data_IF_241276652167
#
_entry.id   IF_241276652167
#
_cell.length_a   1.000
_cell.length_b   1.000
_cell.length_c   1.000
_cell.angle_alpha   90.00
_cell.angle_beta   90.00
_cell.angle_gamma   90.00
#
_symmetry.space_group_name_H-M   'P 1'
#
loop_
_entity.id
_entity.type
_entity.pdbx_description
1 polymer ?
#
# COMPACT_ATOMS: atom_id res chain seq x y z
N UNK A 1 -17.65 -7.03 4.94
CA UNK A 1 -16.40 -7.08 6.50
C UNK A 1 -16.29 -5.47 5.30
N UNK A 2 -16.28 -3.92 6.29
CA UNK A 2 -15.51 -3.50 6.30
C UNK A 2 -13.93 -3.01 6.54
N UNK A 3 -12.89 -2.80 5.78
CA UNK A 3 -11.67 -3.49 6.03
C UNK A 3 -11.50 -2.66 7.45
N UNK A 4 -10.78 -3.01 8.24
CA UNK A 4 -10.49 -2.49 9.94
C UNK A 4 -9.69 -1.09 9.06
N UNK A 5 -10.27 0.03 9.88
CA UNK A 5 -9.92 1.47 9.80
C UNK A 5 -8.52 0.99 10.20
N UNK A 6 -6.91 1.00 9.53
CA UNK A 6 -5.64 0.81 10.41
C UNK A 6 -5.50 2.29 10.91
N UNK A 7 -6.25 3.09 11.82
CA UNK A 7 -6.10 4.27 12.33
C UNK A 7 -4.37 4.29 13.03
N UNK A 8 -4.47 3.32 14.04
CA UNK A 8 -3.50 3.20 14.67
C UNK A 8 -1.84 3.17 13.60
N UNK A 9 -1.67 2.56 12.86
CA UNK A 9 -0.83 2.11 11.92
C UNK A 9 -0.52 3.03 11.13
N UNK A 10 -1.50 4.20 10.64
CA UNK A 10 -1.32 5.21 10.00
C UNK A 10 -0.89 6.58 10.62
N UNK A 11 -1.44 6.82 11.83
CA UNK A 11 -0.81 7.52 12.34
C UNK A 11 0.95 7.51 13.11
N UNK A 12 1.02 5.66 13.22
CA UNK A 12 2.51 5.61 13.73
C UNK A 12 3.49 5.94 12.50
N UNK A 13 2.66 5.49 10.86
CA UNK A 13 3.80 5.32 9.74
C UNK A 13 3.53 6.99 9.82
N UNK A 14 2.99 7.76 9.81
CA UNK A 14 3.21 9.23 10.06
C UNK A 14 4.50 9.65 10.98
N UNK A 15 4.29 9.53 12.01
CA UNK A 15 4.88 9.92 13.09
C UNK A 15 6.96 9.04 12.90
N UNK A 16 6.63 8.44 12.00
CA UNK A 16 7.84 7.62 11.63
C UNK A 16 9.25 8.17 10.37
N UNK A 17 9.95 8.06 10.77
CA UNK A 17 11.46 8.20 10.20
C UNK A 17 12.15 7.01 9.60
N UNK A 18 12.42 6.89 8.41
CA UNK A 18 13.17 5.83 8.26
C UNK A 18 14.80 5.74 8.45
N UNK A 19 15.26 4.46 8.40
CA UNK A 19 14.50 3.15 7.46
C UNK A 19 13.36 2.44 7.69
N UNK A 20 12.59 2.71 6.87
CA UNK A 20 11.17 2.06 7.54
C UNK A 20 10.49 1.56 6.13
N UNK A 21 9.48 0.27 6.43
CA UNK A 21 9.05 -0.75 5.18
C UNK A 21 7.52 -0.44 5.42
N UNK A 22 6.63 0.22 4.69
CA UNK A 22 5.14 0.02 4.81
C UNK A 22 4.64 -0.92 4.63
N UNK A 23 3.36 -0.90 5.80
CA UNK A 23 2.20 -2.37 4.48
C UNK A 23 2.16 -2.18 3.47
N UNK A 24 2.62 -2.05 2.03
CA UNK A 24 1.92 -1.71 1.22
C UNK A 24 0.41 -2.69 0.60
N UNK A 25 0.15 -3.30 1.12
CA UNK A 25 -0.99 -3.87 1.01
C UNK A 25 -2.49 -2.64 1.55
N UNK A 26 -2.17 -2.33 2.38
CA UNK A 26 -2.83 -1.10 3.03
C UNK A 26 -3.20 0.21 2.26
N UNK A 27 -1.90 0.13 1.47
CA UNK A 27 -1.19 1.68 0.30
C UNK A 27 -2.19 1.10 -0.83
N UNK A 28 -2.49 -0.07 -1.38
CA UNK A 28 -2.87 -0.47 -2.36
C UNK A 28 -4.58 -0.47 -2.26
N UNK A 29 -4.50 -1.26 -1.24
CA UNK A 29 -6.09 -0.77 -0.68
C UNK A 29 -6.70 0.83 -0.64
N UNK A 30 -5.63 1.46 -0.35
CA UNK A 30 -6.42 2.64 -0.69
C UNK A 30 -6.76 3.55 -2.01
N UNK A 31 -5.89 2.99 -2.65
CA UNK A 31 -5.62 3.62 -3.94
C UNK A 31 -6.91 2.86 -4.98
N UNK A 32 -7.16 1.19 -4.79
CA UNK A 32 -8.54 0.87 -4.95
C UNK A 32 -9.85 1.53 -4.40
N UNK A 33 -9.73 1.52 -3.57
CA UNK A 33 -10.90 2.46 -2.76
C UNK A 33 -11.24 3.97 -3.36
N UNK A 34 -10.13 4.28 -3.64
CA UNK A 34 -9.83 5.76 -4.74
C UNK A 34 -10.62 5.96 -5.82
N UNK A 35 -9.64 4.99 -6.57
CA UNK A 35 -10.56 4.39 -7.93
C UNK A 35 -12.17 3.87 -7.92
N UNK A 36 -12.27 3.36 -6.97
CA UNK A 36 -13.33 2.88 -7.90
C UNK A 36 -14.54 4.23 -6.79
N UNK A 37 -14.28 4.76 -6.04
CA UNK A 37 -14.96 5.96 -5.29
C UNK A 37 -15.49 7.05 -5.94
N UNK A 38 -14.45 7.28 -6.86
CA UNK A 38 -14.04 8.71 -7.34
C UNK A 38 -14.08 8.47 -9.48
N UNK A 39 -14.36 8.51 -10.01
CA UNK A 39 -14.16 8.71 -11.54
C UNK A 39 -13.10 9.49 -11.37
N UNK A 40 -12.28 9.38 -13.08
CA UNK A 40 -11.32 9.82 -13.52
C UNK A 40 -11.43 10.94 -13.93
N UNK A 41 -12.61 11.26 -14.88
CA UNK A 41 -13.33 12.75 -15.55
C UNK A 41 -14.94 13.34 -15.08
N UNK A 42 -14.95 14.29 -14.57
CA UNK A 42 -15.84 14.60 -14.01
C UNK A 42 -16.99 14.72 -15.10
N UNK A 43 -18.43 14.02 -14.74
CA UNK A 43 -19.30 13.60 -15.17
C UNK A 43 -20.50 14.94 -15.97
N UNK A 44 -20.15 16.00 -14.76
CA UNK A 44 -20.83 16.90 -14.58
C UNK A 44 -19.79 18.22 -14.99
N UNK A 45 -20.05 19.38 -15.66
CA UNK A 45 -19.18 20.17 -15.74
C UNK A 45 -19.48 21.13 -14.72
N UNK A 46 -18.65 21.89 -13.16
CA UNK A 46 -18.71 22.49 -12.36
C UNK A 46 -19.00 23.88 -12.91
N UNK A 47 -19.89 24.18 -12.58
CA UNK A 47 -20.52 25.47 -12.13
C UNK A 47 -19.67 26.50 -12.37
N UNK A 48 -18.68 26.64 -11.90
CA UNK A 48 -17.16 27.97 -12.15
C UNK A 48 -16.55 27.80 -13.36
N UNK A 49 -16.59 26.64 -14.50
CA UNK A 49 -16.12 26.60 -15.88
C UNK A 49 -17.05 26.75 -16.83
N UNK A 50 -18.35 26.81 -16.46
CA UNK A 50 -18.74 26.97 -17.64
C UNK A 50 -18.83 27.95 -18.84
N UNK A 51 -18.48 29.22 -18.64
CA UNK A 51 -18.01 30.23 -19.39
C UNK A 51 -16.31 29.89 -19.77
N UNK A 52 -16.31 28.98 -19.26
CA UNK A 52 -14.56 28.54 -19.90
C UNK A 52 -14.36 27.55 -20.69
N UNK A 53 -15.42 26.66 -20.23
CA UNK A 53 -15.10 25.32 -21.31
C UNK A 53 -15.90 25.41 -22.36
N UNK A 54 -14.98 24.88 -23.68
CA UNK A 54 -15.38 24.17 -24.42
C UNK A 54 -15.57 22.76 -25.47
N UNK A 55 -16.31 22.77 -26.02
CA UNK A 55 -15.98 20.97 -26.42
C UNK A 55 -15.10 20.85 -26.70
N UNK A 56 -14.29 21.31 -27.78
CA UNK A 56 -12.76 20.75 -28.01
C UNK A 56 -11.84 20.33 -26.69
N UNK A 57 -12.12 21.05 -25.80
CA UNK A 57 -11.12 20.87 -24.54
C UNK A 57 -10.90 18.92 -24.10
N UNK A 58 -12.16 18.75 -24.61
CA UNK A 58 -12.26 17.27 -23.94
C UNK A 58 -13.16 16.62 -22.89
N UNK A 59 -12.92 15.67 -21.89
CA UNK A 59 -13.52 15.57 -21.17
C UNK A 59 -12.52 16.07 -19.49
N UNK A 60 -13.16 16.26 -18.55
CA UNK A 60 -12.56 17.54 -17.51
C UNK A 60 -12.17 16.37 -16.72
N UNK A 61 -11.07 16.68 -16.16
CA UNK A 61 -10.10 15.52 -14.90
C UNK A 61 -10.50 15.99 -13.73
N UNK A 62 -10.92 15.05 -12.99
CA UNK A 62 -10.56 15.08 -11.49
C UNK A 62 -8.94 15.30 -10.62
N UNK A 63 -9.09 16.71 -10.69
CA UNK A 63 -8.08 17.00 -10.01
C UNK A 63 -7.69 16.25 -8.75
N UNK A 64 -9.04 17.20 -8.18
CA UNK A 64 -9.06 16.33 -6.58
C UNK A 64 -7.93 14.55 -6.76
N UNK A 65 -9.13 13.46 -7.28
CA UNK A 65 -8.74 12.78 -7.17
C UNK A 65 -7.26 11.64 -7.70
N UNK A 66 -6.37 13.01 -8.32
CA UNK A 66 -5.40 12.97 -9.60
C UNK A 66 -3.98 12.72 -8.15
N UNK A 67 -4.60 14.31 -7.24
CA UNK A 67 -4.17 14.65 -6.14
C UNK A 67 -3.62 13.53 -4.72
N UNK A 68 -4.99 13.08 -4.72
CA UNK A 68 -5.34 11.62 -3.20
C UNK A 68 -4.15 10.76 -3.87
N UNK A 69 -4.47 10.31 -5.40
CA UNK A 69 -3.41 9.63 -5.77
C UNK A 69 -1.66 9.86 -5.83
N UNK A 70 -1.30 10.74 -6.08
CA UNK A 70 -0.40 11.04 -5.79
C UNK A 70 -0.05 11.75 -4.99
N UNK A 71 -0.55 11.47 -3.43
CA UNK A 71 -0.14 11.23 -2.06
C UNK A 71 -0.07 10.13 -1.67
N UNK A 72 -0.69 9.18 -1.91
CA UNK A 72 -0.58 8.39 -1.81
C UNK A 72 0.65 7.51 -2.11
N UNK A 73 0.54 7.44 -3.59
CA UNK A 73 2.26 7.23 -4.09
C UNK A 73 3.25 7.91 -3.51
N UNK A 74 3.16 9.23 -3.50
CA UNK A 74 4.36 10.09 -2.89
C UNK A 74 4.89 9.46 -1.76
N UNK A 75 4.61 8.60 -0.87
CA UNK A 75 5.10 8.21 0.35
C UNK A 75 6.27 7.24 0.05
N UNK A 76 6.33 6.44 -0.82
CA UNK A 76 6.90 5.34 -1.57
C UNK A 76 8.20 6.62 -2.17
N UNK A 77 7.94 7.46 -3.32
CA UNK A 77 9.10 8.15 -4.02
C UNK A 77 9.81 9.02 -2.68
N UNK A 78 9.04 9.73 -1.28
CA UNK A 78 9.45 9.90 -0.76
C UNK A 78 11.01 9.42 0.11
N UNK A 79 10.61 8.22 0.08
CA UNK A 79 11.07 7.08 1.03
C UNK A 79 12.49 6.50 -0.32
N UNK A 80 12.58 6.81 -1.37
CA UNK A 80 13.43 6.47 -2.34
C UNK A 80 14.19 7.69 -2.53
N UNK A 81 13.63 8.69 -2.30
CA UNK A 81 14.54 10.31 -2.56
C UNK A 81 15.00 10.70 -1.38
N UNK A 82 14.94 9.83 0.00
CA UNK A 82 15.35 10.68 1.05
C UNK A 82 16.92 10.10 1.03
N UNK A 83 17.75 10.92 2.19
CA UNK A 83 19.39 10.40 1.85
C UNK A 83 19.37 9.01 1.95
N UNK A 84 20.50 8.42 0.98
CA UNK A 84 20.67 7.35 1.18
C UNK A 84 21.25 6.81 2.24
N UNK A 85 21.98 7.62 2.76
CA UNK A 85 22.06 7.04 4.21
C UNK A 85 20.95 6.99 5.34
N UNK A 86 20.55 7.75 5.16
CA UNK A 86 18.78 7.51 5.96
C UNK A 86 17.90 6.87 5.55
N UNK A 87 17.58 5.96 4.40
CA UNK A 87 16.80 5.56 4.03
C UNK A 87 17.18 3.72 4.17
N UNK A 88 18.46 3.13 3.98
CA UNK A 88 19.19 2.45 3.89
C UNK A 88 18.96 1.65 5.28
N UNK A 89 18.43 0.63 5.44
CA UNK A 89 18.68 -0.50 6.94
C UNK A 89 20.43 -0.52 7.27
N UNK A 90 20.77 -0.01 8.41
CA UNK A 90 21.97 -0.47 8.66
C UNK A 90 22.28 -2.09 9.03
N UNK A 91 21.54 -3.07 8.29
CA UNK A 91 21.90 -4.26 8.44
C UNK A 91 22.30 -4.67 7.35
N UNK A 92 23.87 -5.30 7.88
CA UNK A 92 24.59 -6.44 6.91
C UNK A 92 23.99 -7.77 6.53
N UNK A 93 23.72 -8.08 5.49
CA UNK A 93 23.37 -9.55 5.11
C UNK A 93 24.45 -10.81 5.75
N UNK A 94 23.93 -11.61 6.53
CA UNK A 94 24.03 -13.31 6.39
C UNK A 94 23.95 -14.25 5.71
N UNK A 95 24.90 -14.80 4.92
CA UNK A 95 24.82 -15.63 4.09
C UNK A 95 23.87 -16.81 4.98
N UNK A 96 24.42 -17.57 5.60
CA UNK A 96 23.92 -18.30 6.41
C UNK A 96 22.13 -18.30 6.60
N UNK A 97 21.93 -16.69 7.33
CA UNK A 97 20.55 -16.83 7.84
C UNK A 97 19.79 -16.60 6.27
N UNK A 98 20.20 -15.78 5.28
CA UNK A 98 19.40 -15.98 3.80
C UNK A 98 19.21 -17.52 3.56
N UNK A 99 20.69 -18.33 3.50
CA UNK A 99 20.39 -19.87 3.06
C UNK A 99 19.37 -20.46 3.95
N UNK A 100 19.22 -20.19 5.31
CA UNK A 100 18.15 -20.73 6.54
C UNK A 100 17.04 -20.44 5.98
N UNK A 101 16.49 -19.20 5.54
CA UNK A 101 15.11 -18.33 4.97
C UNK A 101 14.70 -18.81 3.89
N UNK A 102 15.53 -19.34 2.66
CA UNK A 102 15.34 -19.64 1.40
C UNK A 102 14.35 -19.45 0.91
N UNK A 103 14.53 -18.30 0.99
CA UNK A 103 13.40 -17.26 0.06
C UNK A 103 11.85 -18.01 0.39
N UNK A 104 11.61 -17.97 1.74
CA UNK A 104 10.66 -18.74 2.00
C UNK A 104 9.66 -19.57 1.12
N UNK A 105 10.65 -20.62 0.43
CA UNK A 105 10.20 -21.22 -0.68
C UNK A 105 9.80 -22.94 0.13
N UNK A 106 10.03 -23.32 1.10
CA UNK A 106 9.92 -24.30 1.74
C UNK A 106 8.67 -23.46 2.79
N UNK A 107 7.96 -22.93 1.66
CA UNK A 107 6.14 -22.72 2.71
C UNK A 107 5.67 -24.01 2.25
N UNK A 108 4.85 -24.37 3.44
CA UNK A 108 3.43 -25.66 3.67
C UNK A 108 2.47 -24.59 3.13
N UNK A 109 1.33 -24.82 2.32
CA UNK A 109 0.13 -24.38 1.70
C UNK A 109 -0.81 -24.57 2.91
N UNK A 110 -1.28 -23.07 3.21
CA UNK A 110 -2.51 -23.35 4.06
C UNK A 110 -3.28 -24.41 4.55
N UNK A 111 -3.51 -25.49 3.60
CA UNK A 111 -4.33 -26.68 3.74
C UNK A 111 -3.04 -27.60 4.53
N UNK A 112 -1.80 -28.10 4.18
CA UNK A 112 -1.36 -28.70 4.92
C UNK A 112 -0.89 -27.92 5.98
N UNK A 113 -0.41 -27.14 5.90
CA UNK A 113 -0.36 -26.17 7.51
C UNK A 113 -1.87 -27.01 8.52
N UNK A 114 -2.95 -26.79 8.60
CA UNK A 114 -3.99 -26.50 8.48
C UNK A 114 -4.14 -28.24 9.11
N UNK A 115 -3.98 -29.30 8.53
CA UNK A 115 -3.60 -31.10 8.49
C UNK A 115 -2.74 -30.85 9.51
N UNK A 116 -1.62 -30.58 9.66
CA UNK A 116 -0.37 -30.37 10.55
C UNK A 116 -0.51 -29.78 12.17
N UNK A 117 -1.32 -28.47 12.11
CA UNK A 117 -1.74 -27.91 13.33
C UNK A 117 -2.86 -28.83 14.61
N UNK A 118 -4.04 -29.98 13.11
CA UNK A 118 -5.07 -30.35 13.59
C UNK A 118 -4.16 -31.52 14.23
N UNK A 119 -3.41 -32.62 13.51
CA UNK A 119 -2.66 -33.67 13.97
C UNK A 119 -1.95 -33.34 15.47
N UNK A 120 -0.99 -32.24 15.58
CA UNK A 120 -0.51 -31.78 16.99
C UNK A 120 -1.34 -31.36 17.59
N UNK A 121 -2.39 -30.85 17.88
CA UNK A 121 -3.39 -30.85 18.89
C UNK A 121 -3.84 -31.62 19.42
N UNK A 122 -3.88 -33.31 18.53
CA UNK A 122 -4.90 -34.57 18.86
C UNK A 122 -3.69 -35.59 19.14
N UNK A 123 -2.33 -35.39 19.25
CA UNK A 123 -1.36 -35.78 19.85
C UNK A 123 -0.71 -35.82 21.33
N UNK A 124 -1.58 -34.17 21.95
CA UNK A 124 -1.00 -33.40 22.82
C UNK A 124 -2.49 -33.57 23.43
N UNK A 125 -3.37 -34.40 22.72
CA UNK A 125 -4.58 -34.79 24.10
C UNK A 125 -4.54 -36.23 24.12
#
# INVERSE_FOLDING_TARGET
MQPPYFSKYRRDLEAASPPLIPYLGLMLQNLIVLDQGNPLFLKTLPSQLVDKYQSCHGPIINFWRCWKHFLIIHVFVKQEKMDPEKSRYSIRPDMKILQFLGNFKNSLPESELRLLANRLRRSIS
#
